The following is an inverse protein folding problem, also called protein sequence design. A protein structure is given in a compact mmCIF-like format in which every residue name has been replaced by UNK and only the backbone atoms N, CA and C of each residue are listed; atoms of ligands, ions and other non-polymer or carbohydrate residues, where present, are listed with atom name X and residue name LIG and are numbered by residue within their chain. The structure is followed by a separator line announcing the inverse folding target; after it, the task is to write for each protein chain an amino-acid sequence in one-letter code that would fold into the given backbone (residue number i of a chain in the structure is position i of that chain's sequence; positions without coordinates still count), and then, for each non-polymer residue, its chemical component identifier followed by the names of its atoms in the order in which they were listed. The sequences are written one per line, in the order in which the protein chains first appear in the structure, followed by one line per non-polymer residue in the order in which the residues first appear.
data_IF_771365031738
#
_entry.id   IF_771365031738
#
_cell.length_a   1.000
_cell.length_b   1.000
_cell.length_c   1.000
_cell.angle_alpha   90.00
_cell.angle_beta   90.00
_cell.angle_gamma   90.00
#
_symmetry.space_group_name_H-M   'P 1'
#
loop_
_entity.id
_entity.type
_entity.pdbx_description
1 polymer ?
#
# COMPACT_ATOMS: atom_id res chain seq x y z
N UNK A 1 -34.91 -22.57 -9.93
CA UNK A 1 -33.90 -23.35 -9.76
C UNK A 1 -32.97 -23.67 -10.73
N UNK A 2 -33.59 -24.28 -12.01
CA UNK A 2 -32.94 -24.99 -13.33
C UNK A 2 -32.04 -23.48 -13.80
N UNK A 3 -33.18 -22.89 -14.41
CA UNK A 3 -32.20 -21.53 -14.84
C UNK A 3 -31.58 -20.91 -14.19
N UNK A 4 -31.24 -20.83 -13.13
CA UNK A 4 -30.57 -20.13 -11.88
C UNK A 4 -28.75 -20.87 -11.88
N UNK A 5 -29.27 -22.36 -12.16
CA UNK A 5 -27.88 -23.13 -12.14
C UNK A 5 -27.10 -23.35 -13.43
N UNK A 6 -28.09 -23.49 -14.51
CA UNK A 6 -27.50 -22.87 -15.92
C UNK A 6 -26.99 -21.39 -15.79
N UNK A 7 -27.55 -20.46 -15.36
CA UNK A 7 -27.05 -19.46 -15.58
C UNK A 7 -25.71 -19.41 -14.52
N UNK A 8 -25.67 -19.86 -13.69
CA UNK A 8 -24.29 -20.25 -13.18
C UNK A 8 -23.32 -21.33 -13.68
N UNK A 9 -23.87 -21.92 -14.39
CA UNK A 9 -22.83 -22.84 -15.09
C UNK A 9 -22.17 -22.25 -16.62
N UNK A 10 -22.75 -21.34 -16.98
CA UNK A 10 -22.74 -20.39 -18.35
C UNK A 10 -21.66 -19.30 -17.47
N UNK A 11 -22.03 -18.59 -16.16
CA UNK A 11 -20.82 -18.44 -15.42
C UNK A 11 -19.74 -18.60 -15.75
N UNK A 12 -19.42 -19.60 -15.20
CA UNK A 12 -18.26 -20.38 -15.00
C UNK A 12 -17.52 -21.02 -16.56
N UNK A 13 -18.55 -21.25 -17.43
CA UNK A 13 -17.78 -21.91 -18.53
C UNK A 13 -17.51 -20.47 -19.41
N UNK A 14 -17.41 -19.08 -18.88
CA UNK A 14 -17.49 -18.17 -19.70
C UNK A 14 -16.10 -17.12 -19.05
N UNK A 15 -15.76 -17.66 -17.83
CA UNK A 15 -14.36 -16.82 -17.20
C UNK A 15 -13.26 -16.54 -18.05
N UNK A 16 -12.85 -15.57 -18.47
CA UNK A 16 -11.29 -15.26 -17.90
C UNK A 16 -10.34 -15.78 -17.86
N UNK A 17 -10.41 -16.09 -16.68
CA UNK A 17 -9.62 -16.43 -15.76
C UNK A 17 -9.93 -17.59 -14.84
N UNK A 18 -9.14 -18.94 -14.46
CA UNK A 18 -10.34 -19.50 -13.77
C UNK A 18 -8.49 -19.57 -12.24
N UNK A 19 -8.93 -18.80 -11.59
CA UNK A 19 -8.50 -17.97 -10.53
C UNK A 19 -9.17 -18.65 -9.20
N UNK A 20 -8.12 -19.20 -8.33
CA UNK A 20 -8.26 -19.86 -6.58
C UNK A 20 -8.07 -18.20 -6.00
N UNK A 21 -8.80 -18.00 -5.90
CA UNK A 21 -8.29 -15.87 -5.16
C UNK A 21 -8.06 -16.66 -3.87
N UNK A 22 -8.25 -17.65 -2.87
CA UNK A 22 -7.87 -17.85 -1.46
C UNK A 22 -6.38 -18.53 -1.64
N UNK A 23 -6.09 -19.14 -2.50
CA UNK A 23 -4.73 -19.60 -3.10
C UNK A 23 -3.56 -18.69 -2.94
N UNK A 24 -3.85 -17.62 -3.58
CA UNK A 24 -3.58 -16.73 -4.16
C UNK A 24 -2.99 -15.11 -3.13
N UNK A 25 -4.14 -15.37 -2.16
CA UNK A 25 -4.20 -14.52 -0.41
C UNK A 25 -3.11 -15.59 -0.01
N UNK A 26 -3.33 -16.67 0.12
CA UNK A 26 -2.82 -17.38 1.06
C UNK A 26 -1.02 -17.83 1.03
N UNK A 27 -1.22 -17.59 -0.40
CA UNK A 27 0.46 -17.82 -0.93
C UNK A 27 1.37 -15.86 -0.60
N UNK A 28 0.86 -14.91 -0.49
CA UNK A 28 1.26 -13.88 -0.20
C UNK A 28 1.41 -13.80 1.27
N UNK A 29 0.73 -14.05 2.19
CA UNK A 29 0.67 -13.89 3.49
C UNK A 29 1.62 -14.86 3.96
N UNK A 30 1.60 -16.02 3.06
CA UNK A 30 2.88 -17.25 3.86
C UNK A 30 4.26 -16.82 3.13
N UNK A 31 4.57 -16.14 2.13
CA UNK A 31 5.96 -15.60 1.57
C UNK A 31 6.06 -14.69 2.72
N UNK A 32 5.12 -13.21 2.68
CA UNK A 32 5.14 -12.62 4.06
C UNK A 32 6.07 -13.32 5.41
N UNK A 33 5.32 -14.59 6.13
CA UNK A 33 5.63 -14.85 6.73
C UNK A 33 6.89 -15.29 6.50
N UNK A 34 7.17 -15.91 5.73
CA UNK A 34 8.63 -17.28 5.53
C UNK A 34 9.69 -15.31 5.84
N UNK A 35 9.39 -14.64 5.01
CA UNK A 35 10.60 -13.80 4.73
C UNK A 35 10.78 -12.73 6.01
N UNK A 36 9.76 -12.37 7.00
CA UNK A 36 9.97 -11.23 7.99
C UNK A 36 9.62 -12.21 9.39
N UNK A 37 8.68 -13.47 9.50
CA UNK A 37 8.49 -14.41 10.90
C UNK A 37 8.97 -15.24 11.18
N UNK A 38 10.32 -15.31 10.20
CA UNK A 38 10.96 -16.61 10.45
C UNK A 38 10.09 -18.12 10.79
N UNK A 39 9.78 -17.97 10.19
CA UNK A 39 8.53 -19.92 9.90
C UNK A 39 9.44 -20.80 9.91
N UNK A 40 10.94 -20.92 9.68
CA UNK A 40 11.53 -21.35 10.14
C UNK A 40 12.34 -21.80 11.23
N UNK A 41 12.84 -22.36 12.06
CA UNK A 41 14.06 -22.17 13.32
C UNK A 41 14.80 -21.15 12.55
N UNK A 42 15.63 -20.60 14.23
CA UNK A 42 16.36 -19.74 14.11
C UNK A 42 18.15 -20.37 13.67
N UNK A 43 18.19 -21.50 13.39
CA UNK A 43 19.01 -22.36 13.19
C UNK A 43 18.73 -22.73 11.73
N UNK A 44 17.89 -22.55 11.13
CA UNK A 44 17.80 -22.84 9.73
C UNK A 44 18.99 -22.92 8.82
N UNK A 45 19.57 -23.94 8.53
CA UNK A 45 20.35 -23.87 6.92
C UNK A 45 20.23 -23.03 5.94
N UNK A 46 21.17 -22.13 5.19
CA UNK A 46 21.27 -22.16 3.63
C UNK A 46 20.11 -22.39 3.18
N UNK A 47 20.48 -24.07 2.85
CA UNK A 47 19.68 -25.26 2.28
C UNK A 47 18.45 -25.40 2.59
N UNK A 48 17.91 -25.36 3.47
CA UNK A 48 16.83 -25.34 3.73
C UNK A 48 15.92 -23.97 3.70
N UNK A 49 16.35 -23.02 3.69
CA UNK A 49 15.53 -21.68 3.06
C UNK A 49 15.90 -21.60 1.58
N UNK A 50 16.96 -22.20 1.27
CA UNK A 50 16.70 -22.08 -0.40
C UNK A 50 15.81 -22.83 -0.75
N UNK A 51 15.70 -24.36 -0.20
CA UNK A 51 14.59 -25.18 -0.66
C UNK A 51 13.10 -24.59 -0.46
N UNK A 52 13.27 -23.68 0.67
CA UNK A 52 11.38 -23.34 0.80
C UNK A 52 11.32 -22.11 0.28
N UNK A 53 12.28 -21.01 -0.02
CA UNK A 53 12.27 -20.34 -1.00
C UNK A 53 12.16 -21.18 -2.73
N UNK A 54 12.39 -21.95 -2.87
CA UNK A 54 12.52 -22.41 -4.36
C UNK A 54 10.74 -23.26 -4.10
N UNK A 55 10.34 -23.74 -2.96
CA UNK A 55 9.28 -24.03 -3.12
C UNK A 55 7.95 -22.86 -3.32
N UNK A 56 8.73 -22.15 -2.85
CA UNK A 56 7.67 -20.30 -3.16
C UNK A 56 7.80 -20.47 -4.22
N UNK A 57 8.51 -20.14 -4.95
CA UNK A 57 8.90 -20.33 -6.29
C UNK A 57 7.77 -21.07 -7.83
N UNK A 58 8.05 -22.51 -7.31
CA UNK A 58 6.93 -23.58 -8.01
C UNK A 58 5.88 -22.99 -7.50
N UNK A 59 5.37 -22.64 -6.53
CA UNK A 59 3.63 -22.49 -6.15
C UNK A 59 3.79 -21.08 -6.99
N UNK A 60 4.31 -20.18 -6.76
CA UNK A 60 3.89 -19.31 -7.46
C UNK A 60 3.60 -19.13 -9.17
N UNK A 61 4.42 -19.82 -9.70
CA UNK A 61 4.25 -20.03 -11.23
C UNK A 61 3.39 -20.92 -11.34
N UNK A 62 2.74 -22.37 -10.36
CA UNK A 62 1.04 -22.66 -10.56
C UNK A 62 0.44 -21.74 -10.77
N UNK A 63 0.12 -20.07 -9.81
CA UNK A 63 -0.80 -19.34 -10.27
C UNK A 63 -0.33 -18.63 -10.64
N UNK A 64 0.33 -18.05 -11.15
CA UNK A 64 0.80 -17.42 -12.84
C UNK A 64 0.09 -18.07 -13.75
N UNK A 65 0.50 -19.66 -14.09
CA UNK A 65 -0.42 -20.60 -15.13
C UNK A 65 -1.62 -19.98 -14.92
N UNK A 66 -2.41 -20.26 -13.50
CA UNK A 66 -4.12 -20.44 -13.82
C UNK A 66 -4.50 -18.53 -14.11
N UNK A 67 -3.63 -17.63 -14.47
CA UNK A 67 -3.08 -16.20 -14.91
C UNK A 67 -3.24 -16.45 -16.41
N UNK A 68 -2.64 -16.83 -17.18
CA UNK A 68 -1.90 -16.65 -18.33
C UNK A 68 -2.58 -18.01 -19.35
N UNK A 69 -2.54 -18.95 -18.84
CA UNK A 69 -2.98 -20.59 -19.53
C UNK A 69 -2.03 -20.51 -20.51
N UNK A 70 -0.48 -19.82 -20.08
CA UNK A 70 0.94 -20.17 -20.55
C UNK A 70 1.60 -20.38 -19.83
N UNK A 71 2.50 -21.93 -20.08
CA UNK A 71 3.32 -22.39 -18.99
C UNK A 71 5.04 -21.66 -19.43
N UNK A 72 5.33 -20.99 -20.16
CA UNK A 72 6.70 -20.80 -20.60
C UNK A 72 6.59 -19.31 -20.11
N UNK A 73 5.43 -18.57 -19.87
CA UNK A 73 4.94 -17.19 -19.98
C UNK A 73 4.96 -17.08 -18.20
N UNK A 74 3.87 -17.86 -17.54
CA UNK A 74 3.88 -18.06 -16.51
C UNK A 74 5.53 -18.33 -15.80
N UNK A 75 6.00 -19.73 -16.16
CA UNK A 75 7.52 -19.43 -15.92
C UNK A 75 8.61 -18.40 -16.01
N UNK A 76 8.47 -17.90 -16.55
CA UNK A 76 9.48 -16.34 -16.83
C UNK A 76 9.01 -15.33 -16.08
N UNK A 77 7.84 -15.00 -15.89
CA UNK A 77 7.68 -14.10 -15.04
C UNK A 77 7.74 -14.44 -13.45
N UNK A 78 7.24 -15.39 -13.19
CA UNK A 78 7.77 -16.14 -11.84
C UNK A 78 9.62 -16.08 -11.63
N UNK A 79 10.49 -16.49 -12.44
CA UNK A 79 11.54 -16.36 -12.55
C UNK A 79 12.04 -14.90 -12.01
N UNK A 80 11.39 -13.99 -13.14
CA UNK A 80 11.73 -12.41 -12.84
C UNK A 80 11.67 -12.19 -11.71
N UNK A 81 9.98 -12.14 -10.82
CA UNK A 81 9.86 -11.67 -9.51
C UNK A 81 10.95 -12.77 -8.41
N UNK A 82 11.40 -13.49 -8.50
CA UNK A 82 12.22 -14.06 -7.52
C UNK A 82 13.92 -13.68 -8.28
N UNK A 83 13.81 -13.26 -9.28
CA UNK A 83 15.40 -12.62 -8.98
C UNK A 83 15.34 -10.76 -8.90
N UNK A 84 13.91 -10.72 -8.82
CA UNK A 84 13.94 -9.55 -8.22
C UNK A 84 13.88 -9.11 -6.68
N UNK A 85 13.34 -9.98 -6.47
CA UNK A 85 12.86 -9.99 -4.67
C UNK A 85 14.09 -9.60 -3.99
N UNK A 86 15.23 -9.85 -3.97
CA UNK A 86 16.21 -9.77 -3.06
C UNK A 86 16.59 -7.33 -2.87
N UNK A 87 16.45 -7.38 -4.55
CA UNK A 87 16.32 -5.99 -4.54
C UNK A 87 15.35 -5.27 -3.59
N UNK A 88 13.84 -6.08 -4.15
CA UNK A 88 12.78 -5.58 -2.76
C UNK A 88 12.96 -5.67 -1.33
N UNK A 89 12.99 -6.45 -1.31
CA UNK A 89 13.39 -6.92 0.45
C UNK A 89 14.43 -6.24 1.24
N UNK A 90 15.42 -5.92 0.02
CA UNK A 90 16.85 -4.21 0.34
C UNK A 90 15.75 -2.99 0.93
N UNK A 91 15.05 -2.82 0.05
CA UNK A 91 14.02 -1.99 -0.03
C UNK A 91 13.36 -1.86 0.88
N UNK A 92 12.94 -2.69 1.77
CA UNK A 92 11.44 -3.15 2.68
C UNK A 92 12.55 -2.97 4.10
N UNK A 93 14.09 -3.22 3.94
CA UNK A 93 14.81 -3.16 4.97
C UNK A 93 14.93 -1.95 5.44
N UNK A 94 15.16 -0.78 4.44
CA UNK A 94 15.15 0.55 4.58
C UNK A 94 14.16 1.39 5.03
N UNK A 95 12.59 1.03 4.64
CA UNK A 95 11.28 1.11 4.98
C UNK A 95 11.40 0.56 6.56
N UNK A 96 11.66 -0.39 6.78
CA UNK A 96 11.37 -0.61 8.25
C UNK A 96 12.28 0.34 9.46
N UNK A 97 13.54 0.30 9.11
CA UNK A 97 14.45 0.95 9.28
C UNK A 97 14.17 2.95 9.39
N UNK A 98 13.84 2.86 8.58
CA UNK A 98 13.37 4.79 8.47
C UNK A 98 11.96 4.87 9.60
N UNK A 99 11.29 3.59 9.68
CA UNK A 99 10.12 3.20 10.48
C UNK A 99 10.61 3.88 11.77
N UNK A 100 11.72 2.69 12.33
CA UNK A 100 11.82 2.74 13.86
C UNK A 100 12.46 4.08 14.15
N UNK A 101 13.20 4.57 13.12
CA UNK A 101 13.72 6.17 12.75
C UNK A 101 12.96 7.21 13.46
N UNK A 102 11.63 7.11 12.52
CA UNK A 102 10.92 8.04 13.26
C UNK A 102 9.82 8.02 13.35
N UNK A 103 9.31 6.58 14.68
CA UNK A 103 8.47 6.19 15.23
C UNK A 103 9.55 6.28 17.15
N UNK A 104 8.85 7.60 17.52
CA UNK A 104 9.68 7.18 18.94
C UNK A 104 8.91 5.66 19.68
N UNK A 105 7.97 5.29 19.42
CA UNK A 105 7.26 4.36 20.35
C UNK A 105 8.09 2.76 19.63
N UNK A 106 8.82 3.19 18.47
CA UNK A 106 9.34 1.63 17.99
C UNK A 106 10.43 1.13 18.48
N UNK A 107 10.97 -0.18 19.04
CA UNK A 107 11.67 -0.64 20.07
C UNK A 107 12.90 -0.81 19.18
N UNK A 108 12.89 -1.80 17.91
CA UNK A 108 13.68 -2.83 17.24
C UNK A 108 12.76 -2.87 15.68
N UNK A 109 13.26 -3.21 15.24
CA UNK A 109 13.28 -3.52 13.86
C UNK A 109 12.51 -4.58 13.41
N UNK A 110 12.51 -5.35 14.15
CA UNK A 110 11.85 -6.80 14.35
C UNK A 110 10.21 -6.65 15.08
N UNK A 111 10.34 -5.32 16.00
CA UNK A 111 8.61 -4.60 16.63
C UNK A 111 8.00 -4.36 15.18
N UNK A 112 8.97 -3.39 14.36
CA UNK A 112 8.45 -3.09 13.10
C UNK A 112 7.89 -4.16 11.84
N UNK A 113 8.63 -4.67 12.01
CA UNK A 113 8.01 -5.63 10.83
C UNK A 113 6.90 -6.73 11.29
N UNK A 114 7.25 -7.13 12.59
CA UNK A 114 6.02 -8.00 13.37
C UNK A 114 4.78 -7.37 13.44
N UNK A 115 4.43 -5.86 13.65
CA UNK A 115 3.32 -5.73 14.68
C UNK A 115 2.69 -4.73 13.41
N UNK A 116 3.60 -3.56 13.00
CA UNK A 116 3.32 -2.57 12.55
C UNK A 116 2.48 -3.13 10.80
N UNK A 117 0.82 -2.23 10.98
CA UNK A 117 0.14 -2.47 9.62
C UNK A 117 0.85 -1.57 8.37
N UNK A 118 1.39 -1.02 8.72
CA UNK A 118 1.98 0.27 7.77
C UNK A 118 3.29 -0.80 6.76
N UNK A 119 4.13 -1.36 7.67
CA UNK A 119 5.13 -2.14 7.24
C UNK A 119 4.44 -2.87 6.10
N UNK A 120 3.51 -3.75 7.04
CA UNK A 120 2.50 -4.95 5.88
C UNK A 120 1.97 -4.25 4.83
N UNK A 121 1.58 -3.36 5.27
CA UNK A 121 0.90 -2.73 3.28
C UNK A 121 1.76 -2.28 2.49
N UNK A 122 2.94 -1.55 3.26
CA UNK A 122 4.16 -1.32 1.75
C UNK A 122 4.68 -2.46 1.59
N UNK A 123 5.19 -3.80 2.38
CA UNK A 123 5.69 -4.64 1.85
C UNK A 123 4.50 -5.51 0.78
N UNK A 124 3.91 -5.36 0.69
CA UNK A 124 3.08 -6.18 -0.06
C UNK A 124 2.16 -5.45 -1.32
N UNK A 125 2.53 -3.56 -1.06
CA UNK A 125 2.46 -3.16 -2.65
C UNK A 125 3.73 -3.38 -3.06
N UNK A 126 4.82 -3.00 -2.56
CA UNK A 126 5.96 -3.43 -3.33
C UNK A 126 6.52 -4.95 -3.65
N UNK A 127 5.80 -5.65 -3.40
CA UNK A 127 5.82 -7.21 -4.14
C UNK A 127 4.89 -7.03 -5.51
N UNK A 128 3.57 -6.31 -5.19
CA UNK A 128 2.89 -5.66 -6.32
C UNK A 128 2.89 -5.43 -6.93
N UNK A 129 3.38 -3.54 -7.30
CA UNK A 129 4.24 -3.53 -8.17
C UNK A 129 4.83 -4.01 -8.86
N UNK A 130 5.45 -4.66 -8.20
CA UNK A 130 6.51 -5.33 -9.33
C UNK A 130 5.46 -6.52 -10.27
N UNK A 131 5.03 -6.92 -9.88
CA UNK A 131 3.94 -7.83 -10.59
C UNK A 131 2.80 -6.74 -11.81
N UNK A 132 2.64 -5.71 -11.35
CA UNK A 132 2.23 -4.49 -11.95
C UNK A 132 2.65 -4.13 -13.10
N UNK A 133 4.06 -3.65 -12.89
CA UNK A 133 5.00 -3.36 -13.94
C UNK A 133 5.06 -4.26 -15.29
N UNK A 134 5.73 -5.49 -14.78
CA UNK A 134 5.41 -6.85 -15.67
C UNK A 134 3.92 -7.04 -16.36
N UNK A 135 2.69 -5.93 -15.57
CA UNK A 135 1.42 -6.32 -16.73
C UNK A 135 0.99 -7.36 -16.07
N UNK A 136 1.14 -8.28 -15.09
CA UNK A 136 0.70 -8.90 -14.44
C UNK A 136 -0.74 -9.01 -14.26
N UNK A 137 -1.97 -9.59 -14.97
CA UNK A 137 -2.94 -9.29 -14.54
C UNK A 137 -3.96 -10.07 -13.21
N UNK A 138 -4.37 -9.59 -12.39
CA UNK A 138 -5.55 -9.62 -11.05
C UNK A 138 -4.88 -9.50 -9.99
N UNK A 139 -3.78 -10.44 -9.82
CA UNK A 139 -2.48 -10.37 -8.73
C UNK A 139 -2.18 -9.70 -8.46
N UNK A 140 -1.61 -8.64 -8.75
CA UNK A 140 -1.31 -7.68 -8.27
C UNK A 140 -2.40 -6.83 -7.46
N UNK A 141 -3.54 -6.40 -8.24
CA UNK A 141 -4.73 -5.82 -7.10
C UNK A 141 -5.30 -6.65 -6.25
N UNK A 142 -5.37 -8.22 -6.34
CA UNK A 142 -5.63 -9.08 -5.11
C UNK A 142 -4.86 -8.57 -4.46
N UNK A 143 -3.70 -8.73 -4.32
CA UNK A 143 -2.56 -8.69 -2.75
C UNK A 143 -2.97 -7.40 -2.52
N UNK A 144 -2.75 -6.23 -3.13
CA UNK A 144 -2.99 -4.86 -2.34
C UNK A 144 -4.69 -4.88 -1.34
N UNK A 145 -5.24 -5.61 -1.98
CA UNK A 145 -6.71 -5.71 -1.41
C UNK A 145 -7.08 -6.41 -0.59
N UNK A 146 -6.06 -7.39 -0.32
CA UNK A 146 -5.78 -8.52 0.84
C UNK A 146 -5.33 -7.47 2.25
N UNK A 147 -4.06 -6.68 1.73
CA UNK A 147 -3.31 -6.06 2.29
C UNK A 147 -3.96 -4.33 3.10
N UNK A 148 -5.08 -4.00 2.02
CA UNK A 148 -6.29 -2.97 2.56
C UNK A 148 -7.42 -3.56 3.47
N UNK A 149 -7.88 -4.83 2.96
CA UNK A 149 -8.71 -5.72 3.97
C UNK A 149 -8.21 -5.80 4.99
N UNK A 150 -6.91 -6.04 5.79
CA UNK A 150 -6.47 -6.26 6.78
C UNK A 150 -5.81 -4.76 7.48
N UNK A 151 -5.56 -3.96 7.10
CA UNK A 151 -5.31 -2.97 7.66
C UNK A 151 -5.96 -1.85 7.43
N UNK A 152 -7.00 -1.42 6.81
CA UNK A 152 -7.34 -0.16 6.54
C UNK A 152 -6.64 0.89 5.34
N UNK A 153 -5.32 0.35 4.96
CA UNK A 153 -4.47 0.81 4.27
C UNK A 153 -4.63 0.39 2.86
N UNK A 154 -5.01 1.67 2.10
CA UNK A 154 -5.35 1.00 0.43
C UNK A 154 -4.14 1.72 -0.34
N UNK A 155 -3.69 1.11 -1.19
CA UNK A 155 -2.38 1.46 -2.33
C UNK A 155 -2.52 0.58 -3.14
N UNK A 156 -2.87 1.31 -4.66
CA UNK A 156 -2.69 0.81 -5.71
C UNK A 156 -1.61 0.34 -6.14
N UNK A 157 -1.50 -0.65 -6.77
CA UNK A 157 -0.81 -1.20 -7.49
C UNK A 157 0.32 -0.67 -8.31
N UNK A 158 0.09 0.24 -8.83
CA UNK A 158 0.30 1.05 -10.14
C UNK A 158 1.14 2.45 -9.52
N UNK A 159 0.38 2.59 -8.21
CA UNK A 159 1.14 3.90 -7.65
C UNK A 159 2.65 3.80 -7.48
N UNK A 160 3.79 4.89 -7.61
CA UNK A 160 5.10 4.82 -7.91
C UNK A 160 5.45 5.52 -6.31
N UNK A 161 6.35 5.08 -5.60
CA UNK A 161 6.63 4.93 -4.14
C UNK A 161 8.39 5.04 -4.10
N UNK A 162 9.03 5.99 -3.54
CA UNK A 162 10.29 5.88 -3.24
C UNK A 162 10.40 4.84 -1.83
N UNK A 163 11.71 4.97 -2.17
CA UNK A 163 12.37 4.44 -0.60
C UNK A 163 13.24 5.35 -0.13
N UNK A 164 13.20 5.55 1.58
CA UNK A 164 12.46 5.13 2.08
C UNK A 164 11.18 5.33 2.64
N UNK A 165 10.15 5.01 3.31
CA UNK A 165 8.72 5.42 2.66
C UNK A 165 8.14 4.50 4.43
N UNK A 166 7.34 5.35 5.37
CA UNK A 166 6.97 5.18 6.50
C UNK A 166 5.18 5.81 6.17
N UNK A 167 4.49 4.86 6.98
CA UNK A 167 3.30 4.92 6.96
C UNK A 167 3.18 4.37 8.47
N UNK A 168 2.73 5.18 9.57
CA UNK A 168 2.38 5.41 10.58
C UNK A 168 0.60 5.39 11.09
N UNK A 169 0.09 4.48 11.71
CA UNK A 169 -0.86 3.80 12.44
C UNK A 169 -1.57 3.19 11.14
N UNK A 170 -2.12 4.48 10.43
CA UNK A 170 -2.27 4.09 8.85
C UNK A 170 -4.04 4.01 8.36
N UNK A 171 -4.63 3.14 8.90
CA UNK A 171 -6.06 3.30 9.15
C UNK A 171 -6.68 4.20 8.37
N UNK A 172 -7.26 3.92 7.20
CA UNK A 172 -8.07 4.99 6.04
C UNK A 172 -6.96 5.87 5.17
N UNK A 173 -6.34 5.41 4.88
CA UNK A 173 -4.96 5.97 3.84
C UNK A 173 -5.88 5.20 2.28
N UNK A 174 -5.72 6.28 1.73
CA UNK A 174 -5.58 5.86 0.52
C UNK A 174 -4.68 6.55 -0.81
N UNK A 175 -3.98 5.72 -1.59
CA UNK A 175 -2.80 6.46 -2.30
C UNK A 175 -3.59 5.85 -3.70
N UNK A 176 -3.74 6.77 -4.72
CA UNK A 176 -4.82 6.40 -6.30
C UNK A 176 -3.63 5.91 -7.04
N UNK A 177 -4.11 5.43 -7.92
CA UNK A 177 -3.14 4.59 -8.87
C UNK A 177 -2.08 5.48 -9.68
N UNK A 178 -2.00 6.51 -9.93
CA UNK A 178 -1.27 7.80 -10.70
C UNK A 178 -0.31 8.35 -9.40
N UNK A 179 -0.66 8.13 -8.26
CA UNK A 179 0.25 8.63 -7.16
C UNK A 179 1.78 8.69 -7.47
N UNK A 180 2.52 9.54 -7.40
CA UNK A 180 4.15 9.47 -7.52
C UNK A 180 4.34 10.13 -5.84
N UNK A 181 5.08 9.50 -5.45
CA UNK A 181 6.03 9.87 -3.65
C UNK A 181 7.23 9.67 -3.88
N UNK A 182 7.74 10.33 -3.42
CA UNK A 182 9.42 10.27 -3.24
C UNK A 182 9.81 9.57 -2.14
N UNK A 183 11.50 9.99 -2.07
CA UNK A 183 11.88 8.85 -0.88
C UNK A 183 11.92 9.75 -0.03
N UNK A 184 11.87 9.15 1.67
CA UNK A 184 12.35 9.86 3.25
C UNK A 184 10.50 10.27 3.04
N UNK A 185 9.61 9.95 2.56
CA UNK A 185 7.67 10.33 2.76
C UNK A 185 7.45 9.66 4.15
N UNK A 186 6.99 10.10 4.65
CA UNK A 186 5.78 10.12 5.95
C UNK A 186 4.34 10.43 6.08
N UNK A 187 3.59 9.56 5.78
CA UNK A 187 2.16 9.41 6.12
C UNK A 187 1.41 8.68 7.02
N UNK A 188 0.57 9.85 7.94
CA UNK A 188 -0.31 9.20 8.90
C UNK A 188 -1.83 8.67 8.22
N UNK A 189 -2.55 8.32 9.69
CA UNK A 189 -3.72 7.56 9.47
C UNK A 189 -4.43 8.40 8.56
N UNK A 190 -5.87 7.69 7.46
CA UNK A 190 -7.02 8.85 7.40
C UNK A 190 -5.97 9.73 5.93
N UNK A 191 -5.40 10.10 5.41
CA UNK A 191 -4.70 10.90 4.30
C UNK A 191 -5.00 10.31 2.81
N UNK A 192 -5.27 10.89 2.45
CA UNK A 192 -6.06 10.70 0.57
C UNK A 192 -5.07 11.61 -0.28
N UNK A 193 -4.96 10.38 -1.15
CA UNK A 193 -4.05 10.97 -2.49
C UNK A 193 -5.31 10.53 -3.27
N UNK A 194 -5.94 11.83 -3.59
CA UNK A 194 -6.80 11.10 -4.79
C UNK A 194 -7.43 12.00 -6.00
N UNK A 195 -8.22 11.59 -6.44
CA UNK A 195 -8.46 11.90 -7.87
C UNK A 195 -9.27 13.45 -7.37
N UNK A 196 -9.27 14.85 -8.23
CA UNK A 196 -9.90 15.82 -8.36
C UNK A 196 -11.18 15.18 -8.96
N UNK A 197 -11.68 14.99 -10.24
CA UNK A 197 -13.13 14.25 -10.69
C UNK A 197 -12.57 12.55 -10.89
N UNK A 198 -13.48 12.35 -11.26
CA UNK A 198 -13.27 10.58 -11.68
C UNK A 198 -14.75 10.41 -12.85
N UNK A 199 -13.57 10.12 -13.99
CA UNK A 199 -14.52 9.68 -15.05
C UNK A 199 -13.68 8.79 -15.98
N UNK A 200 -14.49 7.80 -16.79
CA UNK A 200 -13.84 6.76 -17.69
C UNK A 200 -13.02 7.23 -18.32
N UNK A 201 -12.88 8.58 -18.88
CA UNK A 201 -12.41 8.96 -20.40
C UNK A 201 -10.56 9.58 -19.52
N UNK A 202 -10.52 9.79 -18.41
CA UNK A 202 -9.67 10.52 -18.06
C UNK A 202 -8.57 8.72 -17.05
N UNK A 203 -9.35 7.69 -17.59
CA UNK A 203 -8.73 6.53 -16.34
C UNK A 203 -7.11 6.12 -16.58
N UNK A 204 -6.87 6.99 -17.74
CA UNK A 204 -5.34 6.31 -18.41
C UNK A 204 -4.38 7.63 -18.07
N UNK A 205 -4.89 8.76 -17.62
CA UNK A 205 -4.63 9.92 -17.81
C UNK A 205 -3.53 10.22 -15.74
N UNK A 206 -2.69 11.06 -15.76
CA UNK A 206 -2.12 11.48 -14.52
C UNK A 206 -3.44 11.93 -13.70
N UNK A 207 -4.12 11.64 -12.78
CA UNK A 207 -4.87 12.20 -12.14
C UNK A 207 -4.65 12.16 -10.49
N UNK A 208 -3.82 11.62 -9.89
CA UNK A 208 -3.31 11.64 -8.44
C UNK A 208 -2.48 12.34 -8.21
N UNK A 209 -1.68 12.96 -7.13
CA UNK A 209 -1.20 14.13 -7.39
C UNK A 209 0.58 13.78 -7.00
N UNK A 210 1.42 14.04 -6.82
CA UNK A 210 2.81 14.30 -6.86
C UNK A 210 2.96 14.57 -5.39
N UNK A 211 3.78 13.62 -4.48
CA UNK A 211 4.31 13.63 -3.49
C UNK A 211 6.20 13.87 -3.63
N UNK A 212 6.98 15.23 -3.38
CA UNK A 212 8.30 15.12 -3.43
C UNK A 212 9.20 14.43 -2.18
N UNK A 213 10.57 14.49 -1.98
CA UNK A 213 11.04 14.24 -1.29
C UNK A 213 10.90 14.68 0.60
N UNK A 214 10.96 13.89 1.11
CA UNK A 214 11.28 14.00 2.61
C UNK A 214 9.46 14.99 3.34
N UNK A 215 8.77 14.61 2.58
CA UNK A 215 7.41 15.18 2.82
C UNK A 215 7.01 14.55 4.05
N UNK A 216 6.37 15.29 5.48
CA UNK A 216 5.44 14.60 6.18
C UNK A 216 3.46 14.97 5.86
N UNK A 217 3.17 14.11 6.19
CA UNK A 217 1.68 13.95 5.29
C UNK A 217 1.16 13.95 6.35
N UNK A 218 0.04 14.65 7.79
CA UNK A 218 -0.50 14.33 9.03
C UNK A 218 -1.82 13.61 8.86
N UNK A 219 -2.50 13.21 9.90
CA UNK A 219 -3.76 12.80 9.63
C UNK A 219 -4.76 13.81 9.40
N UNK A 220 -5.70 12.37 8.16
CA UNK A 220 -6.77 13.31 7.65
C UNK A 220 -6.81 14.05 6.72
N UNK A 221 -5.15 14.69 6.17
CA UNK A 221 -5.03 15.39 4.52
C UNK A 221 -5.59 14.87 3.90
N UNK A 222 -6.02 15.71 2.86
CA UNK A 222 -6.69 15.83 1.63
C UNK A 222 -5.70 16.00 0.93
N UNK A 223 -5.30 15.46 -0.32
CA UNK A 223 -4.54 16.09 -1.75
C UNK A 223 -5.14 15.53 -2.65
N UNK A 224 -5.45 16.62 -3.82
CA UNK A 224 -6.51 15.84 -4.66
C UNK A 224 -5.34 16.69 -5.82
N UNK A 225 -5.50 15.90 -7.23
CA UNK A 225 -5.74 16.15 -8.75
C UNK A 225 -3.86 15.80 -9.31
N UNK A 226 -4.14 15.47 -10.31
CA UNK A 226 -2.91 14.99 -11.19
C UNK A 226 -1.56 16.45 -11.40
N UNK A 227 -2.05 17.19 -11.45
CA UNK A 227 -1.40 18.74 -11.69
C UNK A 227 -1.12 19.19 -10.48
N UNK A 228 -1.40 18.10 -9.21
CA UNK A 228 -0.65 18.98 -7.80
C UNK A 228 0.08 18.03 -7.01
N UNK A 229 1.74 19.35 -6.88
CA UNK A 229 2.82 18.73 -6.70
C UNK A 229 2.75 19.40 -5.06
N UNK A 230 3.36 18.37 -4.00
CA UNK A 230 3.90 18.98 -2.74
C UNK A 230 5.08 18.78 -2.76
N UNK A 231 6.19 20.21 -2.51
CA UNK A 231 7.28 20.34 -2.49
C UNK A 231 8.10 19.97 -1.38
N UNK A 232 9.37 19.24 -1.74
CA UNK A 232 9.84 18.83 -1.16
C UNK A 232 10.34 19.72 0.57
N UNK A 233 10.42 18.83 1.25
CA UNK A 233 10.67 19.32 2.61
C UNK A 233 9.79 19.87 3.25
N UNK A 234 8.45 19.84 2.55
CA UNK A 234 6.85 20.56 2.80
C UNK A 234 6.16 19.32 4.15
N UNK A 235 5.65 20.36 5.36
CA UNK A 235 4.61 19.79 6.04
C UNK A 235 3.27 19.99 6.06
N UNK A 236 2.45 18.86 5.89
CA UNK A 236 1.67 18.83 6.30
C UNK A 236 0.67 18.75 6.88
N UNK A 237 -0.14 19.74 7.73
CA UNK A 237 -1.26 19.40 8.97
C UNK A 237 -2.18 18.88 8.85
N UNK A 238 -2.55 18.36 9.57
CA UNK A 238 -3.63 17.53 9.76
C UNK A 238 -5.10 18.29 9.27
N UNK A 239 -6.04 17.17 8.84
CA UNK A 239 -7.88 17.74 8.14
C UNK A 239 -7.29 18.67 7.20
N UNK A 240 -6.44 18.91 6.90
CA UNK A 240 -6.38 20.23 5.77
C UNK A 240 -6.91 19.53 3.93
N UNK A 241 -7.55 19.99 3.20
CA UNK A 241 -7.96 20.17 1.95
C UNK A 241 -7.04 21.08 0.72
N UNK A 242 -6.38 20.32 -0.18
CA UNK A 242 -5.20 20.51 -0.73
C UNK A 242 -5.83 20.29 -2.35
N UNK A 243 -5.71 21.61 -3.57
CA UNK A 243 -5.73 21.19 -4.88
C UNK A 243 -5.24 21.83 -5.55
N UNK A 244 -4.20 22.59 -4.94
CA UNK A 244 -3.27 23.60 -5.80
C UNK A 244 -1.85 22.73 -5.49
N UNK A 245 -0.83 23.12 -6.39
CA UNK A 245 0.49 22.99 -5.89
C UNK A 245 1.23 23.83 -4.73
N UNK A 246 2.15 22.95 -3.92
CA UNK A 246 2.97 23.81 -2.79
C UNK A 246 4.16 23.79 -2.80
N UNK A 247 5.11 25.23 -2.69
CA UNK A 247 6.43 24.97 -3.02
C UNK A 247 6.94 24.38 -1.72
N UNK A 248 8.60 23.75 -2.33
CA UNK A 248 9.26 22.97 -1.54
C UNK A 248 9.22 23.95 0.05
N UNK A 249 9.73 23.38 1.37
CA UNK A 249 9.69 23.91 2.53
C UNK A 249 8.42 24.51 2.97
N UNK A 250 7.50 24.24 2.51
CA UNK A 250 6.34 24.63 2.98
C UNK A 250 5.75 23.94 4.25
N UNK A 251 4.55 24.93 5.05
CA UNK A 251 4.16 24.41 6.43
C UNK A 251 2.52 24.48 5.85
N UNK A 252 1.83 23.61 6.16
CA UNK A 252 0.32 23.66 5.90
C UNK A 252 -0.13 23.49 7.09
N UNK A 253 -1.33 23.92 7.75
CA UNK A 253 -2.35 23.75 9.10
C UNK A 253 -3.26 24.58 8.79
N UNK A 254 -4.44 23.76 9.47
CA UNK A 254 -5.89 24.15 9.17
C UNK A 254 -5.76 24.84 10.75
N UNK A 255 -6.55 26.24 10.41
CA UNK A 255 -6.62 27.32 11.45
C UNK A 255 -8.43 27.28 11.73
N UNK A 256 -8.78 26.58 12.74
CA UNK A 256 -10.18 26.39 13.27
C UNK A 256 -10.23 27.23 14.17
N UNK A 257 -11.71 27.86 14.28
CA UNK A 257 -11.96 27.90 15.77
C UNK A 257 -13.24 27.35 16.21
N UNK A 258 -13.09 26.38 17.34
CA UNK A 258 -13.12 25.75 18.38
C UNK A 258 -14.42 26.93 18.87
N UNK A 259 -16.12 26.59 19.08
CA UNK A 259 -16.51 27.26 19.82
C UNK A 259 -17.30 26.12 20.97
N UNK A 260 -16.80 26.58 22.31
CA UNK A 260 -17.29 25.92 23.62
C UNK A 260 -18.66 26.88 24.02
N UNK A 261 -19.86 25.86 23.71
CA UNK A 261 -21.03 26.60 24.51
C UNK A 261 -21.33 25.86 25.99
N UNK A 262 -22.13 26.84 27.28
CA UNK A 262 -22.16 26.04 27.71
C UNK A 262 -23.42 25.32 28.14
N UNK A 263 -23.45 23.88 28.66
CA UNK A 263 -25.19 23.32 28.15
C UNK A 263 -25.86 23.60 29.41
N UNK A 264 -25.86 24.28 30.20
CA UNK A 264 -26.52 25.04 31.25
C UNK A 264 -26.89 26.40 31.08
N UNK A 265 -27.75 27.00 29.83
CA UNK A 265 -28.41 28.27 30.00
C UNK A 265 -28.33 29.09 31.54
N UNK A 266 -27.35 30.38 32.10
CA UNK A 266 -27.41 30.65 33.12
C UNK A 266 -26.49 30.75 33.39
N UNK A 267 -25.30 30.16 32.73
CA UNK A 267 -23.72 30.72 32.94
C UNK A 267 -23.25 31.01 32.54
N UNK A 268 -22.07 32.38 32.68
CA UNK A 268 -21.48 32.66 31.90
C UNK A 268 -20.69 31.82 30.34
N UNK A 269 -20.68 32.02 29.27
CA UNK A 269 -19.68 30.90 28.34
C UNK A 269 -18.37 31.27 28.81
N UNK A 270 -17.82 29.92 28.49
CA UNK A 270 -16.35 29.65 29.08
C UNK A 270 -15.87 29.62 27.17
N UNK A 271 -15.24 30.71 27.13
CA UNK A 271 -15.02 30.52 25.95
C UNK A 271 -13.05 30.38 25.75
N UNK A 272 -12.23 29.04 25.36
CA UNK A 272 -11.47 28.42 25.28
C UNK A 272 -11.01 29.01 23.35
N UNK A 273 -10.00 29.35 23.25
CA UNK A 273 -8.96 29.33 22.57
C UNK A 273 -7.93 28.87 22.63
N UNK A 274 -8.20 27.20 21.59
CA UNK A 274 -6.93 26.21 21.75
C UNK A 274 -6.57 26.82 20.24
#
# INVERSE_FOLDING_TARGET
MENFLKHLQDGYSNRKYDLDKKKIETFIDDFFRFVFFLELQRCASEDEIANRLQQFKIDFIKILYSVFDDKEKATACGEYFFTKFPEIYKTLEQDAAFALENDPAATSVEEVTFSYPGFYAIAIYRLAHELQLEKIPLIPRIWTELAHSKTGIDIHPSATIGSPFFIDHGTGIVIGETSEIGNSVKIYQGVTLGALSVSKEIANTKRHPTIENSVAIYANATILGGETVIGEYSIIGGNVWITDSLPKNSVVFHKGQVTVRNKFPGDEPINYFI
#
